data_IF_551397835503
#
_entry.id   IF_551397835503
#
_cell.length_a   1.000
_cell.length_b   1.000
_cell.length_c   1.000
_cell.angle_alpha   90.00
_cell.angle_beta   90.00
_cell.angle_gamma   90.00
#
_symmetry.space_group_name_H-M   'P 1'
#
loop_
_entity.id
_entity.type
_entity.pdbx_description
1 polymer ?
#
# COMPACT_ATOMS: atom_id res chain seq x y z
N UNK A 1 -23.12 12.82 -21.20
CA UNK A 1 -23.14 11.61 -22.36
C UNK A 1 -22.39 12.39 -23.68
N UNK A 2 -21.39 12.53 -23.84
CA UNK A 2 -20.53 12.77 -24.88
C UNK A 2 -19.43 11.28 -24.60
N UNK A 3 -19.62 10.59 -26.14
CA UNK A 3 -18.94 9.26 -26.29
C UNK A 3 -18.03 10.08 -27.44
N UNK A 4 -16.78 9.11 -27.76
CA UNK A 4 -16.33 8.38 -29.18
C UNK A 4 -15.16 8.56 -28.85
N UNK A 5 -14.72 6.36 -28.96
CA UNK A 5 -14.39 5.78 -29.85
C UNK A 5 -12.97 6.09 -30.72
N UNK A 6 -12.07 5.68 -30.56
CA UNK A 6 -10.73 5.57 -31.16
C UNK A 6 -10.59 3.58 -31.10
N UNK A 7 -10.12 3.11 -32.24
CA UNK A 7 -10.56 1.32 -32.41
C UNK A 7 -9.35 0.54 -32.13
N UNK A 8 -10.41 -0.41 -31.73
CA UNK A 8 -9.10 -1.92 -31.91
C UNK A 8 -8.85 -1.87 -33.30
N UNK A 9 -7.21 -2.53 -32.98
CA UNK A 9 -6.57 -2.71 -34.12
C UNK A 9 -4.73 -2.23 -34.00
N UNK A 10 -3.86 -3.42 -33.30
CA UNK A 10 -2.99 -4.31 -33.48
C UNK A 10 -2.61 -5.69 -32.22
N UNK A 11 -3.70 -6.38 -32.46
CA UNK A 11 -3.40 -7.30 -31.22
C UNK A 11 -3.04 -8.36 -32.74
N UNK A 12 -1.63 -8.04 -33.24
CA UNK A 12 -0.69 -8.89 -33.83
C UNK A 12 0.85 -7.74 -34.20
N UNK A 13 1.88 -7.80 -33.19
CA UNK A 13 2.81 -7.14 -33.67
C UNK A 13 3.68 -7.24 -32.45
N UNK A 14 3.80 -8.50 -31.20
CA UNK A 14 4.68 -8.50 -29.87
C UNK A 14 4.93 -9.71 -29.50
N UNK A 15 4.75 -10.93 -30.81
CA UNK A 15 5.73 -12.32 -30.31
C UNK A 15 6.91 -11.81 -31.39
N UNK A 16 8.07 -11.17 -31.25
CA UNK A 16 9.49 -11.34 -31.26
C UNK A 16 10.58 -10.37 -30.84
N UNK A 17 10.23 -9.62 -29.54
CA UNK A 17 11.46 -9.09 -29.29
C UNK A 17 11.57 -9.57 -28.02
N UNK A 18 11.19 -10.35 -27.13
CA UNK A 18 11.76 -11.49 -26.04
C UNK A 18 12.40 -12.41 -26.18
N UNK A 19 13.13 -12.66 -27.19
CA UNK A 19 14.44 -13.41 -27.00
C UNK A 19 14.67 -14.19 -25.32
N UNK A 20 13.97 -15.48 -25.13
CA UNK A 20 14.62 -16.13 -23.86
C UNK A 20 16.20 -15.86 -23.42
N UNK A 21 16.61 -14.31 -22.65
CA UNK A 21 17.39 -14.47 -22.01
C UNK A 21 17.72 -14.92 -20.67
N UNK A 22 18.26 -16.10 -20.88
CA UNK A 22 18.56 -16.33 -19.52
C UNK A 22 19.00 -15.76 -18.01
N UNK A 23 18.36 -15.48 -17.71
CA UNK A 23 19.13 -14.34 -16.22
C UNK A 23 20.14 -15.52 -15.48
N UNK A 24 21.34 -14.93 -15.74
CA UNK A 24 22.39 -16.07 -14.86
C UNK A 24 22.16 -15.56 -12.95
N UNK A 25 21.37 -16.42 -12.23
CA UNK A 25 21.38 -15.56 -10.81
C UNK A 25 22.73 -15.62 -10.15
N UNK A 26 23.44 -16.44 -10.16
CA UNK A 26 24.75 -16.62 -9.81
C UNK A 26 25.94 -15.23 -9.56
N UNK A 27 25.42 -14.53 -10.63
CA UNK A 27 26.10 -13.14 -10.80
C UNK A 27 25.60 -11.86 -9.80
N UNK A 28 24.77 -12.22 -8.72
CA UNK A 28 24.08 -11.03 -7.78
C UNK A 28 25.40 -10.70 -7.01
N UNK A 29 25.10 -9.73 -6.31
CA UNK A 29 25.38 -9.01 -5.80
C UNK A 29 25.62 -9.61 -3.75
N UNK A 30 25.28 -9.90 -3.59
CA UNK A 30 25.02 -10.54 -2.17
C UNK A 30 24.15 -12.35 -2.57
N UNK A 31 24.27 -13.23 -1.09
CA UNK A 31 23.39 -14.60 -1.67
C UNK A 31 22.11 -14.42 -1.21
N UNK A 32 21.51 -13.34 -0.98
CA UNK A 32 19.93 -12.93 -0.51
C UNK A 32 19.53 -12.57 -1.59
N UNK A 33 20.24 -11.72 -2.68
CA UNK A 33 20.16 -11.50 -4.19
C UNK A 33 19.66 -12.86 -5.06
N UNK A 34 20.78 -13.72 -5.06
CA UNK A 34 21.06 -14.99 -5.36
C UNK A 34 19.95 -15.87 -5.57
N UNK A 35 19.60 -16.22 -4.15
CA UNK A 35 18.55 -16.91 -3.82
C UNK A 35 16.77 -16.40 -4.46
N UNK A 36 16.85 -15.40 -4.24
CA UNK A 36 15.33 -14.36 -4.94
C UNK A 36 15.73 -14.42 -6.01
N UNK A 37 16.48 -13.81 -7.09
CA UNK A 37 16.42 -14.29 -8.41
C UNK A 37 16.43 -15.70 -8.78
N UNK A 38 16.95 -17.13 -7.71
CA UNK A 38 16.50 -18.03 -8.62
C UNK A 38 15.42 -18.41 -8.31
N UNK A 39 14.62 -18.36 -7.34
CA UNK A 39 13.13 -18.19 -7.13
C UNK A 39 12.11 -17.64 -7.88
N UNK A 40 12.54 -16.81 -8.45
CA UNK A 40 11.77 -15.92 -9.98
C UNK A 40 11.94 -16.08 -10.71
N UNK A 41 13.55 -16.95 -10.87
CA UNK A 41 13.62 -17.86 -12.56
C UNK A 41 12.91 -18.93 -12.58
N UNK A 42 12.84 -19.74 -11.17
CA UNK A 42 12.01 -21.01 -11.37
C UNK A 42 10.34 -20.57 -11.51
N UNK A 43 10.01 -20.08 -11.05
CA UNK A 43 8.68 -19.60 -11.07
C UNK A 43 8.30 -19.32 -12.60
N UNK A 44 9.53 -18.48 -13.20
CA UNK A 44 8.91 -18.39 -14.52
C UNK A 44 9.26 -19.57 -15.50
N UNK A 45 9.87 -20.23 -14.92
CA UNK A 45 10.08 -21.23 -16.20
C UNK A 45 8.55 -22.62 -15.62
N UNK A 46 8.25 -22.34 -14.51
CA UNK A 46 6.98 -23.35 -14.13
C UNK A 46 5.72 -22.29 -14.85
N UNK A 47 5.49 -21.31 -14.94
CA UNK A 47 4.36 -20.63 -15.62
C UNK A 47 4.82 -20.65 -17.26
N UNK A 48 5.55 -21.11 -17.75
CA UNK A 48 6.04 -21.39 -18.83
C UNK A 48 5.60 -22.53 -19.53
N UNK A 49 5.85 -23.89 -18.91
CA UNK A 49 5.17 -25.15 -18.70
C UNK A 49 3.80 -25.35 -18.42
N UNK A 50 3.03 -24.25 -18.32
CA UNK A 50 1.65 -24.68 -18.02
C UNK A 50 0.46 -24.10 -18.91
N UNK A 51 0.90 -24.30 -20.27
CA UNK A 51 -0.07 -24.20 -21.29
C UNK A 51 -1.38 -25.18 -21.31
N UNK A 52 -1.46 -26.28 -20.09
CA UNK A 52 -3.00 -27.18 -20.15
C UNK A 52 -3.82 -26.27 -18.62
N UNK A 53 -4.74 -25.99 -19.27
CA UNK A 53 -6.07 -25.61 -17.91
C UNK A 53 -6.52 -26.33 -16.81
N UNK A 54 -6.73 -27.79 -17.06
CA UNK A 54 -7.03 -28.53 -16.41
C UNK A 54 -5.67 -29.39 -15.20
N UNK A 55 -4.82 -28.87 -15.52
CA UNK A 55 -3.20 -29.27 -14.52
C UNK A 55 -3.07 -27.86 -13.81
N UNK A 56 -4.03 -26.84 -14.07
CA UNK A 56 -3.45 -25.52 -12.94
C UNK A 56 -3.90 -25.69 -11.16
N UNK A 57 -5.16 -26.14 -11.38
CA UNK A 57 -5.88 -26.19 -10.24
C UNK A 57 -4.40 -27.00 -9.15
N UNK A 58 -4.86 -28.30 -9.54
CA UNK A 58 -4.21 -29.53 -8.82
C UNK A 58 -2.66 -28.71 -8.29
N UNK A 59 -1.70 -28.55 -9.08
CA UNK A 59 -0.49 -27.89 -9.18
C UNK A 59 -0.35 -26.17 -8.54
N UNK A 60 -1.14 -25.62 -8.97
CA UNK A 60 -1.43 -24.66 -7.76
C UNK A 60 -1.73 -24.93 -5.91
N UNK A 61 -2.57 -25.84 -5.99
CA UNK A 61 -2.75 -26.49 -4.45
C UNK A 61 -1.77 -26.84 -4.04
N UNK A 62 -1.16 -27.47 -4.76
CA UNK A 62 0.46 -28.27 -4.52
C UNK A 62 1.45 -27.40 -4.11
N UNK A 63 1.63 -26.54 -4.76
CA UNK A 63 2.47 -25.16 -4.41
C UNK A 63 2.36 -24.37 -3.46
N UNK A 64 0.96 -24.21 -3.06
CA UNK A 64 0.46 -23.40 -2.28
C UNK A 64 0.96 -24.17 -0.70
N UNK A 65 0.72 -25.13 -0.68
CA UNK A 65 1.22 -26.20 0.41
C UNK A 65 2.55 -26.10 0.56
N UNK A 66 3.10 -26.55 0.10
CA UNK A 66 4.59 -27.00 0.21
C UNK A 66 5.37 -24.77 0.52
N UNK A 67 5.07 -23.75 0.21
CA UNK A 67 5.46 -22.90 0.05
C UNK A 67 4.62 -21.88 1.35
N UNK A 68 3.75 -22.60 2.13
CA UNK A 68 3.61 -22.52 3.32
C UNK A 68 4.48 -23.38 4.66
N UNK A 69 4.80 -24.02 4.38
CA UNK A 69 5.59 -24.87 5.12
C UNK A 69 7.23 -23.91 5.52
N UNK A 70 7.48 -23.63 4.29
CA UNK A 70 8.92 -22.55 4.68
C UNK A 70 8.40 -21.08 5.15
N UNK A 71 7.16 -20.43 4.61
CA UNK A 71 6.85 -19.24 4.47
C UNK A 71 6.30 -18.73 6.62
N UNK A 72 5.58 -20.10 7.02
CA UNK A 72 5.38 -19.42 8.51
C UNK A 72 5.91 -18.75 9.23
N UNK A 73 7.27 -18.54 9.33
CA UNK A 73 8.08 -17.14 9.76
C UNK A 73 8.49 -16.48 8.94
N UNK A 74 8.18 -16.15 7.52
CA UNK A 74 8.45 -14.87 6.86
C UNK A 74 6.93 -14.18 6.59
N UNK A 75 5.43 -15.01 7.04
CA UNK A 75 3.99 -14.37 6.90
C UNK A 75 4.18 -13.61 8.74
N UNK A 76 4.79 -14.01 9.39
CA UNK A 76 4.69 -13.07 10.44
C UNK A 76 5.20 -11.46 10.02
N UNK A 77 5.86 -11.55 9.54
CA UNK A 77 6.76 -10.37 8.92
C UNK A 77 5.83 -9.51 8.04
N UNK A 78 4.60 -10.16 7.63
CA UNK A 78 3.96 -9.47 6.45
C UNK A 78 2.52 -9.54 7.34
N UNK A 79 2.39 -10.11 8.37
CA UNK A 79 1.26 -9.76 8.94
C UNK A 79 1.26 -9.34 9.78
N UNK A 80 0.18 -7.48 9.31
CA UNK A 80 -0.32 -6.43 10.31
C UNK A 80 -1.22 -6.80 11.03
N UNK A 81 -1.40 -6.94 11.92
CA UNK A 81 -2.76 -7.50 13.05
C UNK A 81 -3.43 -6.08 13.16
N UNK A 82 -2.16 -4.86 13.50
CA UNK A 82 -3.25 -3.78 13.38
C UNK A 82 -4.47 -3.48 11.98
N UNK A 83 -4.03 -4.16 11.09
CA UNK A 83 -4.79 -3.42 10.28
C UNK A 83 -5.75 -4.66 9.52
N UNK A 84 -5.99 -5.59 10.33
CA UNK A 84 -6.85 -6.22 10.83
C UNK A 84 -8.39 -5.97 11.27
N UNK A 85 -7.95 -4.91 12.10
CA UNK A 85 -9.01 -4.33 13.09
C UNK A 85 -9.72 -3.51 12.13
N UNK A 86 -11.10 -3.64 12.79
CA UNK A 86 -12.48 -3.01 11.98
C UNK A 86 -12.96 -2.01 13.41
N UNK A 87 -12.83 -1.82 14.55
CA UNK A 87 -13.09 -1.22 15.70
C UNK A 87 -12.23 -0.72 16.57
N UNK A 88 -12.64 0.52 16.96
CA UNK A 88 -11.68 1.39 17.90
C UNK A 88 -10.87 0.64 19.50
N UNK A 89 -11.75 -0.22 19.92
CA UNK A 89 -11.26 -1.49 20.60
C UNK A 89 -9.91 -2.45 19.96
N UNK A 90 -10.33 -2.80 19.04
CA UNK A 90 -9.57 -3.93 18.54
C UNK A 90 -8.42 -3.62 18.33
N UNK A 91 -8.23 -1.90 17.63
CA UNK A 91 -6.55 -1.23 17.85
C UNK A 91 -6.12 -0.46 18.57
N UNK A 92 -6.77 -0.29 19.57
CA UNK A 92 -6.29 0.29 20.73
C UNK A 92 -4.93 -0.50 21.56
N UNK A 93 -4.76 -1.47 21.56
CA UNK A 93 -3.15 -2.00 22.16
C UNK A 93 -2.54 -1.69 21.40
N UNK A 94 -2.49 -1.81 20.25
CA UNK A 94 -1.85 -1.05 19.25
C UNK A 94 -0.97 0.31 19.21
N UNK A 95 -2.05 0.89 19.66
CA UNK A 95 -1.73 2.47 19.98
C UNK A 95 -1.12 2.63 21.40
N UNK A 96 -0.95 1.45 22.04
CA UNK A 96 -0.35 1.11 24.03
C UNK A 96 -1.63 1.67 24.66
N UNK A 97 -3.31 1.92 23.97
CA UNK A 97 -4.08 2.18 24.99
C UNK A 97 -4.67 0.92 25.78
N UNK A 98 -5.96 0.97 26.91
CA UNK A 98 -6.33 0.13 27.16
C UNK A 98 -8.02 0.29 26.76
N UNK A 99 -8.66 -0.53 26.35
CA UNK A 99 -10.37 -0.77 26.59
C UNK A 99 -11.15 -1.11 27.77
N UNK A 100 -12.29 -0.46 27.84
CA UNK A 100 -13.59 -1.34 29.10
C UNK A 100 -14.15 -2.38 27.98
N UNK A 101 -13.53 -3.07 26.52
CA UNK A 101 -14.83 -3.87 25.95
C UNK A 101 -15.65 -3.10 25.47
N UNK A 102 -15.98 -1.55 25.11
CA UNK A 102 -16.56 -1.04 24.29
C UNK A 102 -15.91 -0.75 22.40
N UNK A 103 -16.98 -0.93 21.65
CA UNK A 103 -16.48 -1.23 20.74
C UNK A 103 -15.46 0.09 19.92
N UNK A 104 -15.85 1.59 20.29
CA UNK A 104 -15.52 2.62 20.35
C UNK A 104 -14.62 2.97 21.36
N UNK A 105 -14.66 2.19 22.25
CA UNK A 105 -13.40 2.78 23.78
C UNK A 105 -12.14 2.39 22.93
N UNK A 106 -11.11 3.49 23.36
CA UNK A 106 -9.93 3.49 23.48
C UNK A 106 -9.03 4.55 24.35
N UNK A 107 -8.28 4.29 25.13
CA UNK A 107 -7.91 5.06 26.62
C UNK A 107 -6.37 5.06 26.64
N UNK A 108 -5.37 5.87 26.13
CA UNK A 108 -4.32 6.43 25.62
C UNK A 108 -3.82 6.43 26.95
N UNK A 109 -2.04 5.78 26.99
CA UNK A 109 -1.77 6.30 28.30
C UNK A 109 -1.54 7.43 29.31
N UNK A 110 -1.73 8.12 28.65
CA UNK A 110 -1.77 9.81 29.00
C UNK A 110 -3.23 9.92 29.70
N UNK A 111 -4.32 8.96 29.51
CA UNK A 111 -5.58 9.31 29.78
C UNK A 111 -6.15 9.98 28.78
N UNK A 112 -5.97 10.36 27.81
CA UNK A 112 -6.74 10.83 26.78
C UNK A 112 -7.85 9.68 25.85
N UNK A 113 -8.98 10.20 25.61
CA UNK A 113 -9.66 8.82 24.83
C UNK A 113 -9.32 9.17 23.35
N UNK A 114 -9.03 8.10 22.49
CA UNK A 114 -9.13 8.21 21.38
C UNK A 114 -10.13 8.86 20.25
N UNK A 115 -9.98 9.71 19.69
CA UNK A 115 -11.35 10.04 18.91
C UNK A 115 -11.31 9.72 17.42
N UNK A 116 -12.56 9.94 16.98
CA UNK A 116 -12.28 9.98 15.15
C UNK A 116 -11.54 10.99 14.64
N UNK A 117 -10.44 10.61 13.90
CA UNK A 117 -9.56 11.65 13.08
C UNK A 117 -10.43 12.82 12.39
N UNK A 118 -10.14 13.91 12.27
CA UNK A 118 -10.59 14.97 11.85
C UNK A 118 -9.33 15.50 10.56
N UNK A 119 -9.73 14.91 9.68
CA UNK A 119 -9.12 15.08 8.29
C UNK A 119 -8.77 16.65 7.79
N UNK A 120 -7.71 17.73 8.19
CA UNK A 120 -7.95 19.08 7.87
C UNK A 120 -7.12 18.86 6.54
N UNK A 121 -7.66 20.30 5.62
CA UNK A 121 -6.81 20.41 4.71
C UNK A 121 -5.40 20.72 4.59
N UNK A 122 -4.39 20.41 3.73
CA UNK A 122 -2.66 20.44 4.43
C UNK A 122 -2.63 21.81 4.68
N UNK A 123 -2.66 22.75 4.04
CA UNK A 123 -2.41 24.13 3.93
C UNK A 123 -3.36 24.92 5.24
N UNK A 124 -4.34 23.87 6.37
CA UNK A 124 -4.59 24.67 7.19
C UNK A 124 -3.85 23.80 8.66
N UNK A 125 -2.78 23.00 8.56
CA UNK A 125 -2.33 22.34 9.68
C UNK A 125 -1.48 23.30 9.91
N UNK A 126 -1.54 23.57 11.41
CA UNK A 126 -0.17 24.33 12.63
C UNK A 126 1.35 23.80 11.89
N UNK A 127 2.18 24.65 12.12
CA UNK A 127 3.29 24.18 11.94
C UNK A 127 3.82 22.53 12.63
N UNK A 128 3.23 22.55 14.36
CA UNK A 128 3.44 21.90 14.95
C UNK A 128 3.17 20.88 14.23
N UNK A 129 1.21 20.53 13.71
CA UNK A 129 0.42 19.56 13.41
C UNK A 129 1.53 18.79 12.17
N UNK A 130 1.65 20.04 11.28
CA UNK A 130 2.38 19.64 9.78
C UNK A 130 4.04 18.97 10.30
N UNK A 131 4.81 19.61 11.58
CA UNK A 131 5.98 18.55 12.12
C UNK A 131 5.99 17.54 12.22
N UNK A 132 4.88 17.42 13.24
CA UNK A 132 4.74 15.64 13.74
C UNK A 132 4.02 15.02 12.25
N UNK A 133 3.21 15.33 11.60
CA UNK A 133 2.69 14.47 10.32
C UNK A 133 3.90 14.26 9.65
N UNK A 134 4.79 14.69 8.73
CA UNK A 134 5.91 14.59 8.34
C UNK A 134 6.73 13.69 9.13
N UNK A 135 7.05 13.82 10.23
CA UNK A 135 8.09 13.17 11.20
C UNK A 135 7.57 11.86 11.04
N UNK A 136 5.99 11.39 11.32
CA UNK A 136 5.92 10.37 11.40
C UNK A 136 5.51 9.58 9.80
N UNK A 137 5.32 10.47 9.33
CA UNK A 137 5.44 9.76 7.43
C UNK A 137 6.89 9.04 7.40
N UNK A 138 7.99 10.14 8.19
CA UNK A 138 9.54 9.48 7.38
C UNK A 138 9.14 8.03 8.38
N UNK A 139 8.90 8.54 9.37
CA UNK A 139 9.03 6.96 10.76
C UNK A 139 8.16 5.63 9.69
N UNK A 140 7.35 5.95 9.21
CA UNK A 140 6.73 4.66 8.38
C UNK A 140 6.98 4.48 7.24
N UNK A 141 8.36 5.36 6.49
CA UNK A 141 9.02 5.13 5.48
C UNK A 141 10.47 4.53 5.78
N UNK A 142 10.78 4.72 7.11
CA UNK A 142 11.69 3.94 7.34
C UNK A 142 11.50 2.55 7.72
N UNK A 143 10.64 2.45 8.43
CA UNK A 143 10.35 0.74 9.01
C UNK A 143 9.69 0.40 8.03
N UNK A 144 9.53 0.39 6.57
CA UNK A 144 8.70 0.04 5.47
C UNK A 144 7.22 0.05 5.74
N UNK A 145 7.05 0.61 6.41
CA UNK A 145 5.06 0.80 6.43
C UNK A 145 4.83 1.72 5.14
N UNK A 146 4.82 3.11 4.68
CA UNK A 146 4.74 3.47 3.57
C UNK A 146 4.87 2.74 2.66
N UNK A 147 6.28 1.76 2.41
CA UNK A 147 6.53 1.10 1.16
C UNK A 147 5.67 -0.18 0.90
N UNK A 148 4.91 -0.56 2.12
CA UNK A 148 3.91 -1.98 2.12
C UNK A 148 2.62 -0.67 1.46
N UNK A 149 2.05 0.02 1.98
CA UNK A 149 0.87 0.52 0.86
C UNK A 149 1.24 1.16 -0.21
N UNK A 150 2.56 1.51 -0.74
CA UNK A 150 2.83 1.81 -2.23
C UNK A 150 2.94 0.10 -2.98
N UNK A 151 3.20 -1.03 -2.29
CA UNK A 151 3.46 -2.15 -2.85
C UNK A 151 1.94 -2.69 -2.63
N UNK A 152 0.89 -2.75 -1.79
CA UNK A 152 -0.46 -3.10 -2.04
C UNK A 152 -1.36 -1.96 -3.53
N UNK A 153 -1.10 -0.42 -3.20
CA UNK A 153 -1.50 -0.01 -4.92
C UNK A 153 -1.33 -0.91 -5.87
N UNK A 154 0.09 -0.69 -5.79
CA UNK A 154 1.29 -1.25 -7.14
C UNK A 154 0.04 -2.31 -7.52
N UNK A 155 -0.19 -3.40 -6.90
CA UNK A 155 -0.53 -4.61 -7.03
C UNK A 155 -2.02 -4.99 -7.17
N UNK A 156 -2.66 -3.68 -6.64
CA UNK A 156 -3.77 -3.47 -7.11
C UNK A 156 -4.36 -2.91 -8.21
N UNK A 157 -3.20 -2.24 -8.83
CA UNK A 157 -3.33 -1.50 -9.99
C UNK A 157 -4.04 -1.90 -11.03
N UNK A 158 -3.74 -2.56 -11.52
CA UNK A 158 -4.28 -3.47 -12.82
C UNK A 158 -5.54 -3.74 -12.19
N UNK A 159 -6.21 -4.21 -11.26
CA UNK A 159 -7.22 -4.62 -11.03
C UNK A 159 -8.60 -3.53 -10.95
N UNK A 160 -9.80 -4.20 -11.70
CA UNK A 160 -10.96 -2.66 -11.98
C UNK A 160 -11.29 -2.99 -10.61
N UNK A 161 -10.88 -2.92 -9.31
CA UNK A 161 -10.77 -2.77 -7.98
C UNK A 161 -10.36 -1.40 -7.87
N UNK A 162 -9.18 -1.53 -7.64
CA UNK A 162 -8.41 -0.19 -7.63
C UNK A 162 -8.43 0.90 -8.55
N UNK A 163 -8.59 0.73 -9.66
CA UNK A 163 -8.97 1.84 -10.98
C UNK A 163 -9.72 1.12 -11.76
N UNK A 164 -10.38 2.16 -12.79
CA UNK A 164 -11.17 1.49 -14.05
C UNK A 164 -12.65 1.06 -13.91
N UNK A 165 -12.84 0.80 -12.60
CA UNK A 165 -14.33 -0.16 -12.02
C UNK A 165 -14.79 1.07 -10.82
N UNK A 166 -15.86 0.37 -10.34
CA UNK A 166 -17.24 1.00 -9.34
C UNK A 166 -16.30 1.03 -8.15
N UNK A 167 -15.51 -0.30 -7.92
CA UNK A 167 -14.68 -0.23 -6.58
C UNK A 167 -14.07 0.94 -6.14
N UNK A 168 -13.37 1.50 -7.22
CA UNK A 168 -12.70 2.78 -7.42
C UNK A 168 -12.24 3.52 -5.66
N UNK A 169 -13.57 3.89 -5.41
CA UNK A 169 -13.61 4.91 -4.35
C UNK A 169 -13.61 4.42 -2.94
N UNK A 170 -14.07 3.04 -3.04
CA UNK A 170 -14.20 2.17 -1.74
C UNK A 170 -13.00 1.51 -1.31
N UNK A 171 -12.23 1.46 -2.76
CA UNK A 171 -11.01 0.62 -2.01
C UNK A 171 -9.96 1.61 -1.82
N UNK A 172 -10.03 2.61 -2.37
CA UNK A 172 -9.14 3.66 -1.52
C UNK A 172 -9.43 4.23 -0.45
N UNK A 173 -10.55 4.31 -0.10
CA UNK A 173 -11.25 4.46 0.96
C UNK A 173 -10.89 3.83 2.11
N UNK A 174 -10.29 2.62 2.32
CA UNK A 174 -9.81 1.67 2.89
C UNK A 174 -8.60 1.23 3.09
N UNK A 175 -7.77 1.72 1.65
CA UNK A 175 -6.53 1.64 1.98
C UNK A 175 -5.81 3.22 2.61
N UNK A 176 -6.89 4.36 2.76
CA UNK A 176 -6.51 5.54 3.43
C UNK A 176 -6.96 5.03 4.73
N UNK A 177 -8.44 4.71 5.10
CA UNK A 177 -8.07 4.32 6.63
C UNK A 177 -7.39 3.16 7.39
N UNK A 178 -6.75 2.38 6.62
CA UNK A 178 -5.50 1.63 7.06
C UNK A 178 -4.23 2.38 7.11
N UNK A 179 -3.65 2.98 5.99
CA UNK A 179 -2.63 3.92 6.51
C UNK A 179 -2.89 5.43 7.76
N UNK A 180 -3.92 5.66 7.57
CA UNK A 180 -4.09 6.32 9.11
C UNK A 180 -4.12 5.58 10.11
N UNK A 181 -4.63 4.58 10.22
CA UNK A 181 -4.24 3.13 11.57
C UNK A 181 -2.77 3.16 11.76
N UNK A 182 -1.72 3.16 10.36
CA UNK A 182 -0.08 2.94 10.76
C UNK A 182 0.24 4.50 11.00
N UNK A 183 -0.67 5.21 10.47
CA UNK A 183 0.21 6.71 11.13
C UNK A 183 -0.09 7.24 12.55
N UNK A 184 -1.38 6.34 13.25
CA UNK A 184 -1.74 6.54 14.36
C UNK A 184 -0.97 5.94 15.57
N UNK A 185 -0.70 4.70 15.03
CA UNK A 185 0.15 3.74 15.79
C UNK A 185 1.70 4.42 15.92
N UNK A 186 1.90 5.47 14.88
CA UNK A 186 3.25 6.10 15.51
C UNK A 186 2.94 7.59 16.25
N UNK A 187 1.85 8.01 16.15
CA UNK A 187 1.22 9.21 16.77
C UNK A 187 -0.26 8.97 17.15
N UNK A 188 -0.59 9.01 17.92
CA UNK A 188 -2.45 8.61 18.15
C UNK A 188 -3.53 10.03 17.69
N UNK A 189 -2.76 10.98 18.00
CA UNK A 189 -3.01 12.33 17.72
C UNK A 189 -3.12 12.88 16.54
N UNK A 190 -2.84 12.13 15.48
CA UNK A 190 -2.51 12.43 14.01
C UNK A 190 -3.63 12.28 13.40
N UNK A 191 -4.24 12.52 12.53
CA UNK A 191 -5.03 12.36 11.21
C UNK A 191 -4.27 12.60 9.98
N UNK A 192 -4.66 11.99 8.96
CA UNK A 192 -4.21 11.94 7.89
C UNK A 192 -4.96 13.29 6.89
N UNK A 193 -4.00 14.64 6.50
CA UNK A 193 -4.49 15.39 5.86
C UNK A 193 -5.09 15.28 4.90
N UNK A 194 -5.90 16.24 4.51
CA UNK A 194 -6.56 15.94 2.56
C UNK A 194 -6.06 17.17 1.73
N UNK A 195 -5.63 17.25 0.20
CA UNK A 195 -5.17 17.92 -0.52
C UNK A 195 -6.22 18.42 -1.49
N UNK A 196 -6.69 19.69 -1.10
CA UNK A 196 -7.76 20.31 -2.17
C UNK A 196 -6.83 20.70 -3.13
N UNK A 197 -7.29 20.15 -4.65
CA UNK A 197 -6.22 20.31 -5.63
C UNK A 197 -6.92 21.44 -6.66
N UNK A 198 -8.43 21.40 -6.11
CA UNK A 198 -9.44 22.57 -7.20
C UNK A 198 -8.72 23.77 -6.75
N UNK A 199 -7.75 24.22 -5.33
CA UNK A 199 -7.61 25.04 -5.39
C UNK A 199 -6.20 25.58 -6.13
N UNK A 200 -5.40 24.57 -6.46
CA UNK A 200 -3.76 25.03 -7.03
C UNK A 200 -4.19 24.81 -8.67
N UNK A 201 -5.74 24.13 -9.05
CA UNK A 201 -5.80 24.06 -10.67
C UNK A 201 -6.22 25.93 -10.98
N UNK A 202 -6.59 26.57 -10.04
CA UNK A 202 -7.36 27.87 -10.10
C UNK A 202 -5.99 28.45 -10.53
N UNK A 203 -4.47 27.87 -9.86
CA UNK A 203 -3.24 29.60 -10.62
C UNK A 203 -3.28 29.22 -11.49
N UNK A 204 -2.84 30.40 -12.33
CA UNK A 204 -1.76 30.53 -13.52
C UNK A 204 -1.23 29.66 -14.20
N UNK A 205 -0.34 29.05 -13.55
CA UNK A 205 0.71 27.93 -13.30
C UNK A 205 0.68 26.88 -11.51
N UNK A 206 -0.27 25.68 -12.08
CA UNK A 206 -0.25 24.92 -10.96
C UNK A 206 0.94 24.52 -9.98
N UNK A 207 2.29 24.62 -10.71
CA UNK A 207 3.14 24.48 -10.24
C UNK A 207 4.06 25.29 -9.07
N UNK A 208 3.72 26.41 -9.38
CA UNK A 208 3.83 27.59 -8.45
C UNK A 208 2.99 27.71 -7.03
N UNK A 209 2.35 26.14 -6.36
CA UNK A 209 1.59 26.27 -5.27
C UNK A 209 2.55 26.77 -4.25
N UNK A 210 2.16 26.71 -3.41
CA UNK A 210 2.88 27.01 -1.67
C UNK A 210 2.82 25.36 -1.45
N UNK A 211 2.24 24.26 -2.26
CA UNK A 211 2.33 23.07 -1.84
C UNK A 211 3.24 22.33 -2.13
N UNK A 212 4.36 22.83 -3.08
CA UNK A 212 5.58 22.24 -3.99
C UNK A 212 7.00 23.41 -3.19
N UNK A 213 5.88 24.00 -1.93
CA UNK A 213 7.87 24.20 -1.11
C UNK A 213 8.04 23.94 0.13
N UNK A 214 8.83 23.93 0.98
CA UNK A 214 9.35 23.71 2.24
C UNK A 214 8.43 23.89 3.55
N UNK A 215 7.79 25.16 3.01
CA UNK A 215 6.41 25.74 3.86
C UNK A 215 6.04 24.56 4.43
N UNK A 216 4.87 23.88 3.56
CA UNK A 216 4.09 22.80 3.54
C UNK A 216 4.82 21.73 3.29
N UNK A 217 5.55 21.07 2.21
CA UNK A 217 5.71 19.79 2.00
C UNK A 217 7.18 19.43 2.74
N UNK A 218 7.19 18.90 4.36
CA UNK A 218 8.90 18.58 5.01
C UNK A 218 9.40 17.53 4.69
N UNK A 219 10.12 17.24 3.68
CA UNK A 219 10.94 16.44 3.43
C UNK A 219 11.50 15.96 4.69
#
# INVERSE_FOLDING_TARGET
MCLLFIPLITFSLANNIYGQSTVDCNTAPSNDLVSACSAIAKQRKLAAKTENPQNKNELMERFLISELTETAASLDVLSRPELECVTQSCVCSYYGGKTNGSTNDCTLPNGQKVQKALRKEIRLLTEEERNKFFKALREMKNNGDYDYFAAVHRDAAGTGCAHGGQAFAGWHRELTKRFEIMLRKVDPSLSLPCWDATLDNRLNNPRDSILFTDQVIKW
#
